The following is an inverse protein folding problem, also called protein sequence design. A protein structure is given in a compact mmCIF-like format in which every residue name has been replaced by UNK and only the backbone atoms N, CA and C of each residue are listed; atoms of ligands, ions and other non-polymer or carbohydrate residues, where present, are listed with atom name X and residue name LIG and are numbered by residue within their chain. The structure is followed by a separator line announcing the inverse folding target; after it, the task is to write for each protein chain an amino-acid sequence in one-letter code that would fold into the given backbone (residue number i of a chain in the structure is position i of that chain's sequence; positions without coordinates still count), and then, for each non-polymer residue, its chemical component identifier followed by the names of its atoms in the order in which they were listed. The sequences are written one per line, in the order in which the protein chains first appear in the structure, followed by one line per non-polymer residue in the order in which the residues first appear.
data_IF_242268889146
#
_entry.id   IF_242268889146
#
_cell.length_a   1.000
_cell.length_b   1.000
_cell.length_c   1.000
_cell.angle_alpha   90.00
_cell.angle_beta   90.00
_cell.angle_gamma   90.00
#
_symmetry.space_group_name_H-M   'P 1'
#
loop_
_entity.id
_entity.type
_entity.pdbx_description
1 polymer ?
#
# COMPACT_ATOMS: atom_id res chain seq x y z
N UNK A 1 -7.89 13.41 -36.08
CA UNK A 1 -6.55 13.69 -35.71
C UNK A 1 -6.23 14.77 -34.20
N UNK A 2 -6.81 15.61 -34.19
CA UNK A 2 -6.71 16.30 -33.72
C UNK A 2 -7.68 16.68 -32.52
N UNK A 3 -8.52 16.33 -32.44
CA UNK A 3 -9.85 15.70 -30.97
C UNK A 3 -9.28 14.44 -30.37
N UNK A 4 -8.28 13.20 -31.19
CA UNK A 4 -7.87 11.96 -30.76
C UNK A 4 -6.80 12.80 -29.56
N UNK A 5 -5.68 13.60 -30.31
CA UNK A 5 -4.09 14.52 -29.58
C UNK A 5 -5.18 15.30 -28.16
N UNK A 6 -6.13 15.66 -28.45
CA UNK A 6 -6.68 16.72 -27.11
C UNK A 6 -7.37 15.88 -26.05
N UNK A 7 -8.08 14.70 -26.81
CA UNK A 7 -8.65 13.69 -25.48
C UNK A 7 -7.52 13.07 -25.04
N UNK A 8 -6.69 13.00 -25.18
CA UNK A 8 -5.36 11.55 -25.29
C UNK A 8 -4.56 13.10 -23.87
N UNK A 9 -4.18 14.29 -24.10
CA UNK A 9 -3.98 15.16 -23.29
C UNK A 9 -4.98 15.39 -22.18
N UNK A 10 -6.24 15.60 -22.30
CA UNK A 10 -7.18 15.93 -21.19
C UNK A 10 -7.35 14.64 -20.55
N UNK A 11 -6.73 13.11 -20.80
CA UNK A 11 -7.00 12.17 -20.16
C UNK A 11 -5.42 11.99 -19.48
N UNK A 12 -4.56 12.40 -19.64
CA UNK A 12 -3.24 12.39 -18.76
C UNK A 12 -2.63 13.62 -18.10
N UNK A 13 -4.00 14.81 -18.02
CA UNK A 13 -3.71 16.17 -17.25
C UNK A 13 -4.69 15.63 -16.31
N UNK A 14 -6.13 14.49 -16.23
CA UNK A 14 -6.60 14.00 -15.19
C UNK A 14 -5.97 13.00 -14.30
N UNK A 15 -5.37 11.99 -15.21
CA UNK A 15 -4.02 11.48 -14.53
C UNK A 15 -3.11 11.87 -13.17
N UNK A 16 -2.48 12.78 -13.91
CA UNK A 16 -1.22 13.65 -13.01
C UNK A 16 -2.33 13.88 -11.73
N UNK A 17 -3.14 14.53 -12.11
CA UNK A 17 -4.67 14.77 -10.91
C UNK A 17 -4.54 14.10 -9.71
N UNK A 18 -4.94 12.53 -10.69
CA UNK A 18 -5.42 11.41 -9.71
C UNK A 18 -4.15 11.14 -8.91
N UNK A 19 -2.66 10.83 -9.46
CA UNK A 19 -1.87 10.81 -8.47
C UNK A 19 -1.13 11.37 -7.68
N UNK A 20 -1.18 12.81 -8.33
CA UNK A 20 -1.18 13.74 -7.02
C UNK A 20 -1.80 13.96 -5.73
N UNK A 21 -3.35 13.63 -6.29
CA UNK A 21 -4.57 13.17 -4.77
C UNK A 21 -3.96 12.20 -4.15
N UNK A 22 -3.23 10.97 -4.60
CA UNK A 22 -2.66 9.78 -4.13
C UNK A 22 -2.30 9.84 -3.16
N UNK A 23 -0.81 10.33 -3.61
CA UNK A 23 0.55 10.61 -2.89
C UNK A 23 -0.49 12.16 -1.78
N UNK A 24 -0.70 12.98 -1.78
CA UNK A 24 -1.10 13.83 -1.03
C UNK A 24 -2.17 13.12 0.02
N UNK A 25 -2.74 12.36 -0.45
CA UNK A 25 -3.64 11.33 0.89
C UNK A 25 -2.67 10.39 1.55
N UNK A 26 -1.74 9.92 0.91
CA UNK A 26 -0.45 9.29 1.63
C UNK A 26 0.13 10.03 2.83
N UNK A 27 0.37 10.94 2.04
CA UNK A 27 0.78 11.91 3.39
C UNK A 27 0.17 12.48 4.39
N UNK A 28 -1.26 12.85 4.09
CA UNK A 28 -1.99 12.91 5.21
C UNK A 28 -2.50 11.79 6.65
N UNK A 29 -2.41 10.32 5.72
CA UNK A 29 -2.40 9.43 6.35
C UNK A 29 -1.15 9.50 7.19
N UNK A 30 0.32 9.67 6.82
CA UNK A 30 1.12 9.73 7.76
C UNK A 30 1.17 10.51 8.69
N UNK A 31 0.60 12.11 8.18
CA UNK A 31 0.66 12.72 9.17
C UNK A 31 -0.58 12.62 10.45
N UNK A 32 -1.58 11.88 10.48
CA UNK A 32 -2.61 11.69 10.92
C UNK A 32 -2.34 10.46 11.81
N UNK A 33 -1.37 9.18 11.91
CA UNK A 33 -0.56 8.11 12.17
C UNK A 33 0.02 8.75 13.14
N UNK A 34 0.85 9.88 12.99
CA UNK A 34 2.18 10.13 13.72
C UNK A 34 1.21 11.40 14.97
N UNK A 35 0.06 12.18 14.37
CA UNK A 35 -0.25 12.68 15.51
C UNK A 35 -1.35 12.21 16.52
N UNK A 36 -1.55 10.78 16.22
CA UNK A 36 -2.52 9.68 16.83
C UNK A 36 -1.21 9.25 17.36
N UNK A 37 -0.29 9.13 17.62
CA UNK A 37 0.83 8.11 18.26
C UNK A 37 1.33 9.08 19.20
N UNK A 38 1.44 10.78 19.20
CA UNK A 38 1.71 11.90 20.23
C UNK A 38 0.45 11.93 21.00
N UNK A 39 -0.46 11.89 20.74
CA UNK A 39 -1.69 12.11 21.51
C UNK A 39 -2.49 10.97 22.61
N UNK A 40 -1.74 9.49 21.90
CA UNK A 40 -1.80 8.50 22.68
C UNK A 40 -0.73 8.48 23.80
N UNK A 41 1.05 8.95 23.10
CA UNK A 41 1.75 9.27 24.24
C UNK A 41 1.64 10.36 25.54
N UNK A 42 0.17 11.23 25.26
CA UNK A 42 0.23 12.26 25.87
C UNK A 42 -0.93 12.01 26.99
N UNK A 43 -1.15 10.26 26.90
CA UNK A 43 -1.96 9.66 27.74
C UNK A 43 -3.38 9.06 27.39
N UNK A 44 -3.85 9.79 25.83
CA UNK A 44 -5.37 9.59 25.35
C UNK A 44 -5.59 8.53 25.12
N UNK A 45 -6.81 8.04 25.62
CA UNK A 45 -7.74 6.63 25.54
C UNK A 45 -7.73 6.35 24.31
N UNK A 46 -7.28 5.08 23.50
CA UNK A 46 -7.91 5.02 21.60
C UNK A 46 -9.36 5.10 21.80
N UNK A 47 -10.18 4.83 22.68
CA UNK A 47 -11.35 4.92 22.66
C UNK A 47 -12.19 6.78 22.61
N UNK A 48 -10.72 7.67 23.27
CA UNK A 48 -11.66 8.79 22.98
C UNK A 48 -10.62 10.01 21.64
N UNK A 49 -9.51 9.04 21.07
CA UNK A 49 -9.19 9.36 20.34
C UNK A 49 -10.14 8.69 18.70
N UNK A 50 -10.85 7.61 18.88
CA UNK A 50 -11.83 7.44 17.86
C UNK A 50 -13.10 7.94 17.98
N UNK A 51 -13.52 8.74 19.30
CA UNK A 51 -14.75 9.44 19.50
C UNK A 51 -14.57 10.86 18.81
N UNK A 52 -13.20 11.26 18.93
CA UNK A 52 -13.06 13.11 18.59
C UNK A 52 -12.32 12.70 17.23
N UNK A 53 -12.12 11.78 16.65
CA UNK A 53 -11.80 12.08 14.84
C UNK A 53 -13.03 11.27 14.14
N UNK A 54 -14.08 10.95 14.30
CA UNK A 54 -14.62 10.48 14.15
C UNK A 54 -14.56 8.95 12.90
N UNK A 55 -13.42 8.03 13.71
CA UNK A 55 -12.82 7.46 13.16
C UNK A 55 -13.09 5.66 14.08
N UNK A 56 -13.23 4.50 13.50
CA UNK A 56 -13.44 3.28 14.55
C UNK A 56 -12.10 3.19 15.54
N UNK A 57 -11.99 2.51 16.75
CA UNK A 57 -11.24 2.07 17.02
C UNK A 57 -9.94 0.91 16.21
N UNK A 58 -10.91 0.50 15.55
CA UNK A 58 -9.66 -0.57 14.76
C UNK A 58 -8.66 0.85 13.61
N UNK A 59 -9.43 1.22 13.30
CA UNK A 59 -8.59 2.48 11.93
C UNK A 59 -7.69 3.47 13.19
N UNK A 60 -7.87 3.72 14.09
CA UNK A 60 -6.75 4.32 14.83
C UNK A 60 -5.95 3.74 15.12
N UNK A 61 -6.01 2.36 15.96
CA UNK A 61 -4.48 1.38 15.83
C UNK A 61 -4.57 1.23 14.51
N UNK A 62 -5.09 0.98 13.50
CA UNK A 62 -4.37 0.44 11.85
C UNK A 62 -3.24 2.03 12.07
N UNK A 63 -3.78 2.99 11.58
CA UNK A 63 -2.76 4.20 11.90
C UNK A 63 -1.71 4.24 12.47
N UNK A 64 -2.23 4.10 13.69
CA UNK A 64 -1.14 4.15 14.61
C UNK A 64 0.21 2.92 14.54
N UNK A 65 -0.45 1.69 14.07
CA UNK A 65 0.68 0.89 13.25
C UNK A 65 1.73 1.34 12.39
N UNK A 66 0.49 1.62 11.02
CA UNK A 66 1.23 1.77 9.95
C UNK A 66 2.09 2.86 9.77
N UNK A 67 1.99 3.90 10.92
CA UNK A 67 3.21 4.91 10.98
C UNK A 67 4.30 4.67 12.13
N UNK A 68 4.08 3.72 13.15
CA UNK A 68 5.51 2.83 13.69
C UNK A 68 6.28 2.46 12.41
N UNK A 69 6.03 1.21 11.44
CA UNK A 69 6.03 0.40 10.79
C UNK A 69 7.05 1.61 9.81
N UNK A 70 6.55 3.15 9.36
CA UNK A 70 7.33 3.91 8.63
C UNK A 70 8.35 4.59 9.26
N UNK A 71 8.42 4.33 10.76
CA UNK A 71 9.84 5.07 11.16
C UNK A 71 10.90 3.79 11.57
N UNK A 72 10.13 2.50 11.25
CA UNK A 72 11.08 1.54 11.56
C UNK A 72 12.41 1.67 10.57
N UNK A 73 13.83 1.20 10.99
CA UNK A 73 14.79 1.49 9.74
C UNK A 73 14.50 0.21 8.86
N UNK A 74 14.34 0.32 7.65
CA UNK A 74 14.22 -1.11 6.90
C UNK A 74 15.49 -1.74 6.64
N UNK A 75 14.98 -2.65 7.36
CA UNK A 75 15.39 -4.02 7.37
C UNK A 75 14.99 -4.70 6.45
N UNK A 76 14.31 -4.30 5.72
CA UNK A 76 13.02 -5.01 4.73
C UNK A 76 13.94 -4.87 3.18
N UNK A 77 14.98 -5.90 2.95
CA UNK A 77 15.49 -6.58 1.76
C UNK A 77 14.02 -7.17 1.11
N UNK A 78 14.14 -6.80 -0.15
CA UNK A 78 13.64 -7.46 -0.84
C UNK A 78 13.60 -9.03 -0.73
N UNK A 79 13.52 -9.71 -0.08
CA UNK A 79 13.49 -11.06 -0.71
C UNK A 79 13.15 -11.54 -1.80
N UNK A 80 13.78 -11.59 -3.06
CA UNK A 80 13.43 -12.09 -4.26
C UNK A 80 13.59 -13.67 -4.01
N UNK A 81 12.47 -14.14 -3.65
CA UNK A 81 12.20 -15.45 -3.72
C UNK A 81 12.38 -16.06 -5.43
N UNK A 82 13.56 -16.03 -5.60
CA UNK A 82 14.03 -17.12 -6.61
C UNK A 82 13.09 -18.30 -6.98
N UNK A 83 11.67 -17.80 -7.74
CA UNK A 83 10.94 -19.12 -8.31
C UNK A 83 11.65 -19.78 -9.12
N UNK A 84 12.76 -20.39 -8.75
CA UNK A 84 13.08 -21.91 -9.84
C UNK A 84 12.59 -23.07 -9.28
N UNK A 85 11.52 -23.69 -9.25
CA UNK A 85 10.88 -24.54 -9.07
C UNK A 85 11.92 -24.97 -10.37
N UNK A 86 12.72 -26.35 -9.90
CA UNK A 86 13.71 -27.27 -10.85
C UNK A 86 12.67 -27.81 -11.63
N UNK A 87 12.26 -27.37 -13.24
CA UNK A 87 12.07 -29.10 -14.16
C UNK A 87 12.71 -30.46 -13.67
N UNK A 88 11.56 -31.39 -13.05
CA UNK A 88 11.75 -33.10 -13.77
C UNK A 88 10.65 -33.65 -13.80
N UNK A 89 9.60 -32.94 -14.40
CA UNK A 89 8.27 -34.32 -14.87
C UNK A 89 9.28 -35.11 -15.49
N UNK A 90 9.82 -36.03 -15.59
CA UNK A 90 10.34 -37.36 -16.10
C UNK A 90 9.28 -38.48 -16.69
N UNK A 91 8.22 -38.45 -17.25
CA UNK A 91 7.75 -39.74 -17.57
C UNK A 91 6.80 -39.51 -18.90
N UNK A 92 7.52 -39.15 -20.06
CA UNK A 92 6.75 -39.83 -21.68
C UNK A 92 7.47 -40.52 -22.43
N UNK A 93 7.25 -42.05 -21.87
CA UNK A 93 7.52 -42.70 -23.17
C UNK A 93 6.42 -43.57 -23.63
N UNK A 94 5.54 -43.10 -23.97
CA UNK A 94 4.35 -44.49 -25.04
C UNK A 94 5.42 -45.39 -25.78
N UNK A 95 5.06 -46.77 -25.22
CA UNK A 95 5.48 -48.00 -25.82
C UNK A 95 3.68 -48.24 -26.75
N UNK A 96 3.96 -47.85 -28.11
CA UNK A 96 3.33 -49.11 -28.85
C UNK A 96 4.15 -49.22 -30.05
N UNK A 97 3.81 -50.91 -30.48
CA UNK A 97 4.37 -51.28 -31.43
C UNK A 97 5.25 -52.29 -31.15
N UNK A 98 5.04 -53.83 -31.08
CA UNK A 98 4.88 -54.88 -32.00
C UNK A 98 4.28 -55.59 -31.98
#
# INVERSE_FOLDING_TARGET
MADELERARKRESKLVAVFSAIDARADAEAALGEALIELKDLGVAQSDLAEMTGLSAREVGTAIRAAKDRTAPDDQTPETTDEHASDTTSDHNGAESH
#
